data_IF_405409821522
#
_entry.id   IF_405409821522
#
_cell.length_a   1.000
_cell.length_b   1.000
_cell.length_c   1.000
_cell.angle_alpha   90.00
_cell.angle_beta   90.00
_cell.angle_gamma   90.00
#
_symmetry.space_group_name_H-M   'P 1'
#
loop_
_entity.id
_entity.type
_entity.pdbx_description
1 polymer ?
#
# COMPACT_ATOMS: atom_id res chain seq x y z
N UNK A 1 -46.73 13.05 7.93
CA UNK A 1 -46.40 13.89 8.56
C UNK A 1 -45.04 14.28 8.73
N UNK A 2 -44.77 15.17 8.23
CA UNK A 2 -43.40 16.16 8.17
C UNK A 2 -42.94 16.20 9.84
N UNK A 3 -41.54 15.79 9.92
CA UNK A 3 -41.13 16.41 11.42
C UNK A 3 -39.80 17.33 10.90
N UNK A 4 -39.74 18.53 10.81
CA UNK A 4 -38.71 19.40 10.50
C UNK A 4 -37.43 19.23 11.75
N UNK A 5 -36.22 19.66 11.01
CA UNK A 5 -34.93 19.79 11.93
C UNK A 5 -35.33 20.91 13.20
N UNK A 6 -34.49 20.80 13.75
CA UNK A 6 -33.59 22.33 14.37
C UNK A 6 -31.72 21.91 14.13
N UNK A 7 -31.39 22.54 13.60
CA UNK A 7 -30.30 23.32 13.06
C UNK A 7 -29.57 24.03 14.62
N UNK A 8 -28.47 23.58 15.12
CA UNK A 8 -27.76 23.80 15.79
C UNK A 8 -26.67 24.20 15.20
N UNK A 9 -26.13 25.84 14.85
CA UNK A 9 -25.16 26.39 14.36
C UNK A 9 -24.41 26.82 15.80
N UNK A 10 -23.65 26.36 16.01
CA UNK A 10 -22.38 26.94 17.26
C UNK A 10 -21.11 27.29 16.60
N UNK A 11 -20.35 28.67 17.09
CA UNK A 11 -19.50 28.97 16.24
C UNK A 11 -18.24 28.34 16.29
N UNK A 12 -17.36 28.88 15.37
CA UNK A 12 -15.91 29.44 15.53
C UNK A 12 -15.09 29.65 15.92
N UNK A 13 -13.82 29.17 16.73
CA UNK A 13 -12.95 29.76 17.07
C UNK A 13 -11.57 29.32 16.72
N UNK A 14 -10.84 30.62 15.74
CA UNK A 14 -9.22 30.47 15.32
C UNK A 14 -8.39 30.74 16.01
N UNK A 15 -7.34 29.77 16.37
CA UNK A 15 -6.42 29.88 16.79
C UNK A 15 -4.61 29.72 16.19
N UNK A 16 -4.23 30.77 15.18
CA UNK A 16 -3.20 30.45 15.04
C UNK A 16 -2.19 31.03 15.85
N UNK A 17 -1.08 29.82 16.12
CA UNK A 17 0.13 30.27 16.79
C UNK A 17 1.38 29.71 15.91
N UNK A 18 1.87 30.77 14.94
CA UNK A 18 3.20 30.48 14.32
C UNK A 18 4.44 30.57 15.58
N UNK A 19 5.22 29.68 15.16
CA UNK A 19 6.79 29.97 15.29
C UNK A 19 7.53 28.86 15.43
N UNK A 20 8.78 28.80 14.97
CA UNK A 20 9.72 30.03 14.00
C UNK A 20 10.71 28.94 13.72
N UNK A 21 11.62 28.95 13.00
CA UNK A 21 12.51 28.47 12.61
C UNK A 21 14.01 27.99 13.53
N UNK A 22 14.52 26.99 12.71
CA UNK A 22 15.93 26.71 13.11
C UNK A 22 16.90 25.97 11.95
N UNK A 23 16.68 25.85 11.00
CA UNK A 23 18.01 24.71 10.30
C UNK A 23 19.17 25.10 11.05
N UNK A 24 20.52 24.10 11.35
CA UNK A 24 21.68 24.68 11.25
C UNK A 24 21.99 23.29 10.60
N UNK A 25 22.94 23.64 9.60
CA UNK A 25 23.71 22.82 9.23
C UNK A 25 25.61 23.53 9.17
N UNK A 26 26.35 22.72 9.94
CA UNK A 26 27.74 23.99 10.07
C UNK A 26 28.83 22.12 10.44
N UNK A 27 29.11 21.91 9.08
CA UNK A 27 30.24 21.31 9.11
C UNK A 27 31.19 21.24 7.99
N UNK A 28 31.87 21.85 7.64
CA UNK A 28 33.16 22.41 6.59
C UNK A 28 34.74 22.33 7.78
N UNK A 29 35.34 21.25 7.01
CA UNK A 29 36.47 21.69 7.68
C UNK A 29 37.23 21.99 5.85
N UNK A 30 37.96 22.85 5.67
CA UNK A 30 39.04 22.81 4.51
C UNK A 30 40.37 22.27 4.94
N UNK A 31 40.68 21.50 4.18
CA UNK A 31 42.05 21.02 4.07
C UNK A 31 42.72 21.40 2.62
N UNK A 32 43.51 22.55 2.64
CA UNK A 32 44.26 23.01 1.73
C UNK A 32 45.52 21.96 1.13
N UNK A 33 45.81 21.64 0.03
CA UNK A 33 47.27 21.64 -0.23
C UNK A 33 47.53 21.22 -1.92
N UNK A 34 48.01 21.70 -2.53
CA UNK A 34 48.72 21.61 -3.74
C UNK A 34 49.66 21.84 -3.71
N UNK A 35 51.07 21.36 -4.33
CA UNK A 35 51.04 20.84 -5.82
C UNK A 35 52.32 19.22 -5.87
N UNK A 36 51.65 19.26 -7.38
CA UNK A 36 52.61 18.34 -7.63
C UNK A 36 54.25 18.89 -7.86
N UNK A 37 55.61 17.45 -8.09
CA UNK A 37 55.91 17.11 -9.52
C UNK A 37 55.79 15.71 -9.69
N UNK A 38 56.38 15.60 -11.31
CA UNK A 38 56.09 14.32 -12.14
C UNK A 38 57.13 13.35 -12.17
N UNK A 39 56.43 12.29 -13.21
CA UNK A 39 56.92 11.40 -13.75
C UNK A 39 57.59 9.90 -12.81
N UNK A 40 56.94 9.23 -13.22
CA UNK A 40 57.48 7.83 -13.46
C UNK A 40 56.47 6.73 -14.11
N UNK A 41 57.22 5.88 -15.32
CA UNK A 41 55.94 4.84 -16.10
C UNK A 41 55.88 3.56 -15.06
N UNK A 42 54.99 3.02 -15.03
CA UNK A 42 54.81 2.04 -14.79
C UNK A 42 53.21 1.05 -15.55
N UNK A 43 53.41 0.30 -16.36
CA UNK A 43 52.92 -0.82 -16.75
C UNK A 43 51.47 -1.04 -16.44
N UNK A 44 50.99 -0.80 -18.02
CA UNK A 44 49.83 -1.48 -18.40
C UNK A 44 48.81 -3.07 -17.74
N UNK A 45 48.06 -2.38 -17.00
CA UNK A 45 47.52 -4.24 -15.99
C UNK A 45 46.60 -4.20 -17.00
N UNK A 46 46.15 -5.32 -16.86
CA UNK A 46 44.84 -5.98 -18.30
C UNK A 46 43.70 -5.37 -16.74
N UNK A 47 42.79 -4.51 -17.64
CA UNK A 47 41.34 -4.30 -17.31
C UNK A 47 40.88 -5.35 -16.69
N UNK A 48 40.56 -5.54 -15.59
CA UNK A 48 39.76 -6.42 -15.13
C UNK A 48 37.90 -6.14 -15.23
N UNK A 49 37.30 -7.14 -15.95
CA UNK A 49 36.10 -6.76 -16.29
C UNK A 49 35.15 -6.37 -15.10
N UNK A 50 35.39 -4.87 -14.69
CA UNK A 50 34.13 -4.79 -14.22
C UNK A 50 32.52 -5.15 -14.04
N UNK A 51 32.85 -6.15 -13.74
CA UNK A 51 31.06 -6.73 -13.03
C UNK A 51 30.29 -5.90 -12.58
N UNK A 52 29.37 -5.64 -13.62
CA UNK A 52 28.18 -4.81 -13.56
C UNK A 52 27.89 -5.25 -12.40
N UNK A 53 27.75 -4.28 -11.01
CA UNK A 53 27.21 -4.77 -10.00
C UNK A 53 25.45 -4.77 -10.31
N UNK A 54 25.05 -6.07 -10.00
CA UNK A 54 23.75 -5.81 -10.50
C UNK A 54 22.92 -4.59 -9.51
N UNK A 55 22.28 -4.02 -10.94
CA UNK A 55 21.30 -2.62 -10.30
C UNK A 55 20.81 -3.40 -9.19
N UNK A 56 20.91 -2.91 -8.08
CA UNK A 56 19.69 -3.13 -7.33
C UNK A 56 18.63 -2.01 -7.62
N UNK A 57 17.60 -2.69 -8.10
CA UNK A 57 16.79 -2.05 -8.72
C UNK A 57 15.63 -2.62 -7.45
N UNK A 58 15.97 -1.77 -6.44
CA UNK A 58 15.61 -1.44 -5.27
C UNK A 58 14.55 -0.26 -5.71
N UNK A 59 13.61 -0.63 -6.44
CA UNK A 59 12.30 0.33 -6.55
C UNK A 59 12.09 0.53 -5.06
N UNK A 60 12.38 1.52 -4.09
CA UNK A 60 12.13 1.67 -2.85
C UNK A 60 10.85 1.75 -2.72
N UNK A 61 10.12 0.55 -2.41
CA UNK A 61 8.63 1.08 -2.28
C UNK A 61 8.18 1.90 -1.65
N UNK A 62 6.99 2.74 -1.73
CA UNK A 62 6.39 3.55 -1.09
C UNK A 62 6.56 3.63 0.86
N UNK A 63 5.74 2.18 0.44
CA UNK A 63 5.52 1.53 1.96
C UNK A 63 5.45 0.28 1.86
N UNK A 64 7.13 0.14 2.66
CA UNK A 64 7.84 -1.87 2.84
C UNK A 64 7.37 -2.56 3.71
N UNK A 65 6.89 -1.67 4.73
CA UNK A 65 5.72 -2.59 6.08
C UNK A 65 4.50 -2.73 5.32
N UNK A 66 4.08 -4.34 5.82
CA UNK A 66 2.84 -4.14 5.46
C UNK A 66 1.84 -3.55 6.17
N UNK A 67 2.31 -3.26 7.76
CA UNK A 67 1.08 -2.40 8.16
C UNK A 67 0.79 -1.36 8.03
N UNK A 68 1.69 -0.52 7.76
CA UNK A 68 2.01 0.81 7.41
C UNK A 68 1.09 0.97 5.87
N UNK A 69 1.49 0.09 4.80
CA UNK A 69 0.92 -0.21 3.22
C UNK A 69 -0.53 -0.55 4.05
N UNK A 70 -1.24 -1.11 4.33
CA UNK A 70 -2.68 -1.44 4.46
C UNK A 70 -3.29 -0.45 5.06
N UNK A 71 -2.80 0.22 5.49
CA UNK A 71 -3.47 1.86 6.14
C UNK A 71 -3.74 2.50 5.15
N UNK A 72 -2.62 3.04 4.25
CA UNK A 72 -2.38 3.62 3.30
C UNK A 72 -3.49 3.47 2.28
N UNK A 73 -2.99 2.19 2.29
CA UNK A 73 -3.67 1.17 0.87
C UNK A 73 -5.22 1.21 1.13
N UNK A 74 -5.55 1.04 2.17
CA UNK A 74 -6.92 1.31 2.63
C UNK A 74 -8.02 2.81 2.85
N UNK A 75 -7.48 3.53 2.56
CA UNK A 75 -7.58 5.13 2.62
C UNK A 75 -7.41 5.94 1.82
N UNK A 76 -6.38 5.81 0.58
CA UNK A 76 -5.90 6.30 -0.22
C UNK A 76 -6.32 5.65 -1.64
N UNK A 77 -7.20 5.77 -2.49
CA UNK A 77 -7.83 5.24 -3.75
C UNK A 77 -6.40 5.36 -5.08
N UNK A 78 -5.87 6.51 -4.84
CA UNK A 78 -4.99 6.16 -5.63
C UNK A 78 -3.80 5.09 -5.42
N UNK A 79 -3.44 5.30 -4.33
CA UNK A 79 -2.56 4.24 -3.93
C UNK A 79 -3.11 2.74 -4.34
N UNK A 80 -4.80 2.48 -3.98
CA UNK A 80 -5.40 1.23 -4.04
C UNK A 80 -5.07 0.85 -6.40
N UNK A 81 -5.40 1.91 -7.03
CA UNK A 81 -5.20 2.21 -8.28
C UNK A 81 -3.91 1.61 -8.78
N UNK A 82 -2.85 2.06 -8.28
CA UNK A 82 -1.44 1.68 -8.48
C UNK A 82 -0.82 0.09 -7.65
N UNK A 83 -1.64 0.04 -6.83
CA UNK A 83 -0.82 -1.25 -6.21
C UNK A 83 -1.85 -2.48 -5.86
N UNK A 84 -3.45 -2.18 -6.84
CA UNK A 84 -3.97 -3.68 -6.87
C UNK A 84 -3.10 -4.00 -8.37
N UNK A 85 -2.92 -5.47 -8.53
CA UNK A 85 -2.71 -6.42 -9.36
C UNK A 85 -3.41 -5.91 -10.88
N UNK A 86 -2.59 -6.20 -12.14
CA UNK A 86 -3.59 -6.25 -13.80
C UNK A 86 -3.39 -7.46 -14.57
N UNK A 87 -4.11 -8.68 -14.49
CA UNK A 87 -5.07 -8.46 -13.90
C UNK A 87 -5.46 -8.64 -11.99
N UNK A 88 -6.53 -8.10 -11.40
CA UNK A 88 -6.88 -8.28 -10.10
C UNK A 88 -7.31 -9.96 -10.43
N UNK A 89 -7.55 -10.72 -9.47
CA UNK A 89 -8.13 -12.11 -9.53
C UNK A 89 -9.65 -11.71 -8.52
N UNK A 90 -10.64 -11.97 -8.78
CA UNK A 90 -11.62 -11.67 -8.19
C UNK A 90 -12.26 -12.80 -8.37
N UNK A 91 -12.93 -12.79 -6.88
CA UNK A 91 -13.84 -14.35 -6.70
C UNK A 91 -15.82 -13.70 -5.69
N UNK A 92 -16.43 -14.29 -6.01
CA UNK A 92 -17.80 -14.07 -5.10
C UNK A 92 -18.46 -15.47 -5.44
N UNK A 93 -19.44 -15.70 -4.53
CA UNK A 93 -20.49 -16.83 -4.28
C UNK A 93 -21.89 -16.35 -5.31
N UNK A 94 -21.81 -17.45 -6.21
CA UNK A 94 -23.00 -17.25 -6.96
C UNK A 94 -23.96 -18.12 -5.95
N UNK A 95 -25.10 -17.36 -5.45
CA UNK A 95 -26.06 -17.47 -4.81
C UNK A 95 -26.83 -18.54 -5.63
N UNK A 96 -27.30 -17.99 -7.08
CA UNK A 96 -28.01 -18.64 -8.06
C UNK A 96 -27.55 -19.96 -9.04
N UNK A 97 -26.74 -20.33 -8.46
CA UNK A 97 -25.95 -21.40 -9.23
C UNK A 97 -27.15 -22.72 -8.73
N UNK A 98 -27.27 -23.59 -9.28
CA UNK A 98 -27.64 -24.63 -9.50
C UNK A 98 -26.77 -25.98 -9.18
N UNK A 99 -26.52 -27.54 -8.26
CA UNK A 99 -27.72 -27.71 -7.56
C UNK A 99 -27.84 -26.23 -5.89
N UNK A 100 -26.36 -26.22 -5.94
CA UNK A 100 -25.79 -25.48 -4.74
C UNK A 100 -25.33 -23.84 -5.21
N UNK A 101 -25.32 -23.37 -4.37
CA UNK A 101 -23.99 -22.15 -4.35
C UNK A 101 -22.89 -22.52 -4.68
N UNK A 102 -22.20 -21.60 -5.48
CA UNK A 102 -20.97 -21.94 -5.82
C UNK A 102 -20.31 -20.67 -5.80
N UNK A 103 -18.70 -20.18 -5.64
CA UNK A 103 -17.61 -19.96 -5.76
C UNK A 103 -17.42 -19.98 -7.65
N UNK A 104 -17.02 -18.60 -7.95
CA UNK A 104 -16.84 -18.16 -8.98
C UNK A 104 -15.54 -16.88 -9.04
N UNK A 105 -14.70 -17.27 -9.88
CA UNK A 105 -13.59 -17.10 -9.89
C UNK A 105 -13.11 -15.70 -11.29
N UNK A 106 -12.92 -14.53 -11.72
CA UNK A 106 -12.62 -14.21 -12.74
C UNK A 106 -11.04 -13.99 -12.11
N UNK A 107 -10.94 -13.37 -13.98
CA UNK A 107 -9.49 -11.80 -13.93
C UNK A 107 -10.38 -10.89 -14.30
N UNK A 108 -10.10 -9.78 -13.57
CA UNK A 108 -10.23 -8.73 -13.62
C UNK A 108 -9.43 -7.46 -14.20
N UNK A 109 -9.34 -7.23 -15.80
CA UNK A 109 -8.80 -6.35 -15.66
C UNK A 109 -8.82 -4.97 -14.95
N UNK A 110 -7.45 -4.32 -14.60
CA UNK A 110 -7.52 -3.24 -13.86
C UNK A 110 -8.66 -1.91 -13.97
N UNK A 111 -8.88 -1.65 -15.37
CA UNK A 111 -9.95 -0.88 -16.26
C UNK A 111 -11.01 -0.92 -16.53
N UNK A 112 -11.19 -2.27 -15.34
CA UNK A 112 -13.04 -2.68 -15.06
C UNK A 112 -12.82 -2.93 -13.42
N UNK A 113 -11.82 -2.66 -12.42
CA UNK A 113 -12.26 -2.58 -11.05
C UNK A 113 -12.45 -1.61 -10.87
N UNK A 114 -13.62 -1.85 -9.81
CA UNK A 114 -14.76 -0.94 -9.10
C UNK A 114 -14.02 -0.56 -7.75
N UNK A 115 -13.92 1.03 -7.80
CA UNK A 115 -13.20 1.57 -6.82
C UNK A 115 -13.83 2.23 -5.67
N UNK A 116 -13.48 2.43 -4.62
CA UNK A 116 -12.37 1.60 -3.31
C UNK A 116 -12.54 0.12 -3.64
N UNK A 117 -11.35 -0.60 -4.22
CA UNK A 117 -11.68 -1.80 -4.27
C UNK A 117 -11.56 -3.01 -2.45
N UNK A 118 -11.24 -1.54 -1.67
CA UNK A 118 -10.99 -2.53 -0.26
C UNK A 118 -11.55 -0.98 0.47
N UNK A 119 -12.64 -1.23 1.73
CA UNK A 119 -12.64 0.05 2.50
C UNK A 119 -11.76 0.30 3.15
N UNK A 120 -11.71 1.61 4.00
CA UNK A 120 -10.75 1.69 5.23
C UNK A 120 -11.14 1.11 6.08
N UNK A 121 -9.90 0.71 6.86
CA UNK A 121 -9.47 -0.38 8.09
C UNK A 121 -10.30 0.52 9.38
N UNK A 122 -9.92 1.65 9.20
CA UNK A 122 -9.97 2.55 10.33
C UNK A 122 -11.37 2.90 10.52
N UNK A 123 -12.51 2.62 9.63
CA UNK A 123 -13.51 2.75 10.15
C UNK A 123 -14.90 1.46 10.30
N UNK A 124 -14.16 0.29 10.21
CA UNK A 124 -14.78 -0.85 10.40
C UNK A 124 -15.41 -1.18 11.33
N UNK A 125 -14.99 -0.54 12.67
CA UNK A 125 -15.44 -0.92 13.85
C UNK A 125 -16.87 0.05 14.40
N UNK A 126 -16.57 1.09 13.57
CA UNK A 126 -17.82 1.69 13.60
C UNK A 126 -18.70 1.32 13.19
N UNK A 127 -18.70 0.65 11.97
CA UNK A 127 -19.87 -0.33 10.98
C UNK A 127 -20.06 -1.67 11.64
N UNK A 128 -19.67 -1.60 12.60
CA UNK A 128 -20.30 -2.94 13.52
C UNK A 128 -18.88 -4.17 12.64
N UNK A 129 -17.72 -4.46 12.11
CA UNK A 129 -17.01 -4.72 11.59
C UNK A 129 -15.99 -5.13 12.26
N UNK A 130 -15.32 -6.27 12.24
CA UNK A 130 -13.90 -6.65 12.54
C UNK A 130 -12.62 -7.13 10.95
N UNK A 131 -11.22 -6.92 11.51
CA UNK A 131 -10.25 -6.97 10.79
C UNK A 131 -9.42 -8.37 11.43
N UNK A 132 -8.87 -9.28 10.73
CA UNK A 132 -7.95 -10.24 10.68
C UNK A 132 -6.95 -10.30 9.70
N UNK A 133 -5.96 -10.13 10.33
CA UNK A 133 -4.47 -10.12 9.04
C UNK A 133 -3.94 -11.56 9.37
N UNK A 134 -3.81 -12.46 8.57
CA UNK A 134 -3.16 -13.57 8.53
C UNK A 134 -1.55 -13.60 7.56
N UNK A 135 -0.62 -13.75 8.13
CA UNK A 135 0.81 -13.81 7.03
C UNK A 135 1.12 -15.61 6.47
N UNK A 136 0.91 -15.51 5.61
CA UNK A 136 0.71 -17.71 4.76
C UNK A 136 2.53 -17.80 4.46
N UNK A 137 2.50 -18.70 4.37
CA UNK A 137 3.99 -20.02 4.25
C UNK A 137 4.54 -19.20 3.14
N UNK A 138 4.00 -18.88 1.83
CA UNK A 138 4.80 -18.30 0.53
C UNK A 138 4.96 -16.84 0.37
N UNK A 139 4.84 -15.77 2.02
CA UNK A 139 5.11 -14.48 1.73
C UNK A 139 3.67 -14.01 1.46
N UNK A 140 2.63 -14.13 1.09
CA UNK A 140 1.56 -13.29 1.04
C UNK A 140 0.90 -13.20 2.39
N UNK A 141 -0.19 -11.86 2.27
CA UNK A 141 -0.60 -11.91 3.24
C UNK A 141 -1.77 -11.72 2.97
N UNK A 142 -3.11 -12.10 4.18
CA UNK A 142 -4.59 -12.33 3.66
C UNK A 142 -5.04 -11.36 4.86
N UNK A 143 -6.01 -10.33 4.28
CA UNK A 143 -6.76 -9.76 5.28
C UNK A 143 -8.16 -9.73 5.18
N UNK A 144 -8.41 -10.49 6.00
CA UNK A 144 -9.94 -10.71 6.49
C UNK A 144 -11.09 -9.12 6.81
N UNK A 145 -12.25 -9.07 6.65
CA UNK A 145 -12.95 -8.15 7.43
C UNK A 145 -14.51 -8.89 7.13
N UNK A 146 -14.43 -8.45 8.27
CA UNK A 146 -15.87 -9.22 8.16
C UNK A 146 -17.15 -8.66 9.40
N UNK A 147 -18.26 -8.66 9.15
CA UNK A 147 -19.34 -8.37 10.10
C UNK A 147 -19.90 -10.12 11.29
N UNK A 148 -19.20 -9.77 12.23
CA UNK A 148 -20.17 -10.79 13.09
C UNK A 148 -21.66 -11.13 13.15
N UNK A 149 -21.47 -12.70 13.43
CA UNK A 149 -22.56 -13.57 13.71
C UNK A 149 -23.63 -12.84 12.33
N UNK A 150 -22.86 -13.00 11.04
CA UNK A 150 -23.54 -12.38 10.08
C UNK A 150 -22.61 -13.27 8.74
N UNK A 151 -22.96 -13.77 7.40
CA UNK A 151 -22.24 -14.08 6.38
C UNK A 151 -21.47 -13.18 5.96
N UNK A 152 -21.73 -11.73 6.37
CA UNK A 152 -20.94 -10.83 5.15
C UNK A 152 -19.06 -10.86 5.53
N UNK A 153 -18.82 -11.37 4.73
CA UNK A 153 -17.25 -11.21 5.06
C UNK A 153 -16.78 -11.45 3.35
N UNK A 154 -15.21 -10.64 3.45
CA UNK A 154 -14.74 -10.54 2.29
C UNK A 154 -12.75 -10.74 2.96
N UNK A 155 -12.70 -11.75 2.04
CA UNK A 155 -11.11 -11.95 2.37
C UNK A 155 -10.04 -10.83 1.10
N UNK A 156 -8.92 -10.51 1.46
CA UNK A 156 -7.93 -9.24 0.37
C UNK A 156 -7.18 -10.42 0.72
N UNK A 157 -5.91 -10.77 -1.05
CA UNK A 157 -4.60 -11.46 -0.66
C UNK A 157 -3.66 -10.31 -1.28
N UNK A 158 -2.48 -10.04 -0.61
CA UNK A 158 -1.23 -9.30 -0.63
C UNK A 158 0.10 -10.36 -0.83
N UNK A 159 0.63 -10.18 -1.93
CA UNK A 159 2.03 -10.41 -2.57
C UNK A 159 2.79 -9.37 -2.49
N UNK A 160 4.26 -9.18 -2.55
CA UNK A 160 5.18 -8.14 -2.56
C UNK A 160 6.03 -8.58 -4.19
N UNK A 161 5.83 -7.81 -4.86
CA UNK A 161 6.88 -7.86 -6.29
C UNK A 161 6.55 -6.53 -6.85
N UNK A 162 7.67 -6.39 -6.32
CA UNK A 162 8.77 -6.08 -5.58
C UNK A 162 8.00 -5.34 -4.56
N UNK A 163 6.85 -4.11 -4.53
CA UNK A 163 5.85 -3.92 -3.51
C UNK A 163 5.06 -4.62 -3.47
N UNK A 164 4.51 -4.18 -2.23
CA UNK A 164 3.08 -4.57 -2.14
C UNK A 164 2.07 -4.59 -3.11
N UNK A 165 0.82 -5.60 -3.79
CA UNK A 165 -0.06 -5.41 -3.99
C UNK A 165 -1.56 -6.27 -3.95
N UNK A 166 -2.37 -5.63 -3.80
CA UNK A 166 -3.32 -6.90 -4.44
C UNK A 166 -3.68 -7.48 -5.13
N UNK A 167 -3.59 -9.05 -4.87
CA UNK A 167 -3.09 -9.86 -5.91
C UNK A 167 -4.83 -10.57 -6.09
N UNK A 168 -5.65 -10.75 -4.77
CA UNK A 168 -7.15 -11.15 -5.11
C UNK A 168 -7.70 -10.68 -4.45
N UNK A 169 -9.38 -10.31 -4.33
CA UNK A 169 -10.68 -10.13 -3.79
C UNK A 169 -11.03 -11.48 -3.74
N UNK A 170 -11.78 -11.62 -2.64
CA UNK A 170 -12.72 -12.39 -2.47
C UNK A 170 -14.07 -12.48 -1.96
N UNK A 171 -15.19 -12.13 -2.50
CA UNK A 171 -16.55 -11.90 -1.42
C UNK A 171 -17.05 -13.57 -1.03
N UNK A 172 -17.18 -14.05 0.38
CA UNK A 172 -17.69 -14.93 0.61
C UNK A 172 -18.61 -14.70 1.37
N UNK A 173 -19.60 -13.24 1.37
CA UNK A 173 -20.91 -12.79 1.69
C UNK A 173 -22.07 -13.98 0.67
N UNK A 174 -23.27 -14.27 1.58
CA UNK A 174 -24.31 -15.30 1.09
C UNK A 174 -25.77 -14.16 1.80
#
# INVERSE_FOLDING_TARGET
MNQLRPVALLALALGLALSGCKPAPQAAPAGAAAPAPASTAAATAPATPVAAAPADASTSCPHPVFDDFLKHFGNEIALQETSTADPLLDSHIDGEAEPEPRKVEEKVPLAKVEWPVMPDPATLQRQGREMQVTRLPDGQVQVQMRTPDTSDQQVYTFAQKPCWQLVKREDESI
#
